data_IF_717972870517
#
_entry.id   IF_717972870517
#
_cell.length_a   1.000
_cell.length_b   1.000
_cell.length_c   1.000
_cell.angle_alpha   90.00
_cell.angle_beta   90.00
_cell.angle_gamma   90.00
#
_symmetry.space_group_name_H-M   'P 1'
#
loop_
_entity.id
_entity.type
_entity.pdbx_description
1 polymer ?
#
# COMPACT_ATOMS: atom_id res chain seq x y z
N UNK A 1 -5.71 25.27 -18.66
CA UNK A 1 -5.62 25.58 -17.02
C UNK A 1 -4.75 24.92 -16.34
N UNK A 2 -3.57 25.26 -15.73
CA UNK A 2 -2.89 23.95 -15.07
C UNK A 2 -3.18 24.57 -13.69
N UNK A 3 -3.82 24.09 -12.53
CA UNK A 3 -3.70 24.16 -11.17
C UNK A 3 -2.34 24.00 -10.79
N UNK A 4 -1.42 24.12 -10.76
CA UNK A 4 -0.46 23.77 -9.49
C UNK A 4 -0.95 24.35 -8.54
N UNK A 5 -1.52 22.88 -7.50
CA UNK A 5 -1.89 22.69 -6.25
C UNK A 5 -0.18 22.98 -5.44
N UNK A 6 -0.39 24.32 -5.07
CA UNK A 6 1.44 24.09 -4.26
C UNK A 6 1.41 23.57 -3.02
N UNK A 7 1.65 22.61 -2.81
CA UNK A 7 1.91 21.88 -1.42
C UNK A 7 1.55 22.74 -0.33
N UNK A 8 0.92 23.33 0.73
CA UNK A 8 1.04 23.89 1.75
C UNK A 8 1.57 22.94 3.04
N UNK A 9 2.75 24.20 3.61
CA UNK A 9 3.57 23.73 4.11
C UNK A 9 2.89 23.23 5.84
N UNK A 10 2.87 22.03 6.72
CA UNK A 10 2.32 21.38 7.70
C UNK A 10 2.07 22.71 8.39
N UNK A 11 3.06 23.84 8.18
CA UNK A 11 2.77 24.99 9.66
C UNK A 11 1.53 26.23 9.60
N UNK A 12 0.97 25.38 7.42
CA UNK A 12 -0.16 26.29 7.43
C UNK A 12 -1.54 25.73 7.30
N UNK A 13 -1.83 24.39 7.94
CA UNK A 13 -2.45 23.29 7.61
C UNK A 13 -3.21 23.25 9.23
N UNK A 14 -4.59 23.73 9.20
CA UNK A 14 -5.10 23.71 11.15
C UNK A 14 -5.12 22.22 11.53
N UNK A 15 -4.75 22.40 12.66
CA UNK A 15 -4.72 21.11 13.65
C UNK A 15 -3.25 20.14 13.28
N UNK A 16 -3.14 20.31 12.02
CA UNK A 16 -1.75 19.20 11.74
C UNK A 16 -0.96 20.17 12.16
N UNK A 17 -0.61 21.11 12.04
CA UNK A 17 0.32 22.21 12.57
C UNK A 17 1.04 21.92 14.25
N UNK A 18 0.01 21.81 15.12
CA UNK A 18 0.16 21.65 16.69
C UNK A 18 0.91 20.62 17.04
N UNK A 19 1.02 19.49 15.62
CA UNK A 19 1.51 17.96 16.08
C UNK A 19 2.58 17.87 14.97
N UNK A 20 3.63 18.54 15.25
CA UNK A 20 5.02 18.10 13.57
C UNK A 20 5.23 16.98 13.91
N UNK A 21 5.36 17.11 14.83
CA UNK A 21 6.42 15.26 15.44
C UNK A 21 5.25 13.72 15.10
N UNK A 22 4.49 13.90 14.69
CA UNK A 22 3.74 12.93 13.86
C UNK A 22 3.67 12.79 12.55
N UNK A 23 4.03 14.30 11.68
CA UNK A 23 4.08 14.19 10.06
C UNK A 23 5.16 14.41 9.82
N UNK A 24 6.05 13.39 9.90
CA UNK A 24 7.91 13.34 9.44
C UNK A 24 7.90 13.78 8.26
N UNK A 25 8.68 14.19 7.01
CA UNK A 25 8.98 14.43 6.02
C UNK A 25 9.02 12.92 5.15
N UNK A 26 10.14 12.04 5.99
CA UNK A 26 10.03 10.76 5.58
C UNK A 26 9.76 9.77 6.43
N UNK A 27 9.62 8.72 5.83
CA UNK A 27 9.10 7.50 7.61
C UNK A 27 10.99 7.04 7.47
N UNK A 28 11.42 7.03 9.04
CA UNK A 28 12.53 6.45 9.31
C UNK A 28 12.65 5.06 9.50
N UNK A 29 11.64 4.30 9.75
CA UNK A 29 11.72 2.87 10.40
C UNK A 29 9.93 2.74 9.82
N UNK A 30 10.86 1.13 9.86
CA UNK A 30 8.81 1.01 10.05
C UNK A 30 8.51 0.51 11.38
N UNK A 31 6.96 0.76 11.71
CA UNK A 31 5.89 1.31 12.84
C UNK A 31 6.24 0.15 13.65
N UNK A 32 6.58 0.07 14.98
CA UNK A 32 6.33 -0.70 15.80
C UNK A 32 5.44 -1.69 16.03
N UNK A 33 6.36 -2.99 16.54
CA UNK A 33 4.81 -4.08 16.72
C UNK A 33 3.96 -3.73 17.08
N UNK A 34 3.26 -4.67 16.96
CA UNK A 34 1.85 -4.57 17.41
C UNK A 34 1.45 -5.84 18.07
N UNK A 35 0.45 -5.68 19.00
CA UNK A 35 0.29 -7.10 19.89
C UNK A 35 -0.96 -7.77 18.69
N UNK A 36 -1.42 -7.00 18.12
CA UNK A 36 -2.52 -7.71 16.71
C UNK A 36 -1.92 -8.40 15.79
N UNK A 37 -1.95 -9.13 15.16
CA UNK A 37 -1.69 -9.53 14.18
C UNK A 37 -3.07 -9.55 13.00
N UNK A 38 -2.84 -9.17 11.77
CA UNK A 38 -4.12 -8.85 11.25
C UNK A 38 -4.11 -10.33 10.46
N UNK A 39 -5.00 -11.16 9.95
CA UNK A 39 -5.44 -12.36 9.33
C UNK A 39 -6.34 -11.93 8.40
N UNK A 40 -5.72 -11.78 7.25
CA UNK A 40 -7.08 -12.35 6.03
C UNK A 40 -7.62 -13.78 5.72
N UNK A 41 -8.87 -13.82 6.45
CA UNK A 41 -9.86 -15.03 5.94
C UNK A 41 -10.29 -15.12 5.03
N UNK A 42 -10.10 -16.08 4.11
CA UNK A 42 -10.26 -16.78 2.94
C UNK A 42 -11.70 -17.80 2.99
N UNK A 43 -12.46 -17.44 1.71
CA UNK A 43 -13.35 -18.87 1.44
C UNK A 43 -13.51 -19.95 1.82
N UNK A 44 -14.12 -21.27 2.38
CA UNK A 44 -13.30 -22.23 2.75
C UNK A 44 -13.21 -22.99 1.31
N UNK A 45 -11.84 -23.92 1.34
CA UNK A 45 -11.89 -24.87 -0.40
C UNK A 45 -10.97 -23.56 -1.65
N UNK A 46 -10.55 -22.42 -0.93
CA UNK A 46 -9.95 -21.73 -1.92
C UNK A 46 -8.33 -22.02 -1.79
N UNK A 47 -7.72 -22.45 -2.84
CA UNK A 47 -6.56 -22.80 -2.93
C UNK A 47 -5.74 -21.24 -3.34
N UNK A 48 -4.48 -21.53 -3.33
CA UNK A 48 -3.33 -20.85 -3.55
C UNK A 48 -3.48 -19.92 -4.80
N UNK A 49 -3.31 -18.57 -4.31
CA UNK A 49 -3.74 -17.84 -6.13
C UNK A 49 -2.05 -17.22 -5.89
N UNK A 50 -1.87 -17.64 -7.44
CA UNK A 50 -0.51 -17.46 -7.87
C UNK A 50 -0.28 -16.87 -9.05
N UNK A 51 -0.97 -15.44 -9.45
CA UNK A 51 -0.79 -15.26 -11.40
C UNK A 51 0.61 -14.85 -11.79
N UNK A 52 0.28 -15.37 -13.27
CA UNK A 52 1.79 -14.67 -13.64
C UNK A 52 1.84 -13.13 -13.72
N UNK A 53 2.94 -13.22 -13.11
CA UNK A 53 3.53 -11.35 -13.59
C UNK A 53 2.87 -10.55 -15.10
N UNK A 54 2.32 -9.40 -14.82
CA UNK A 54 2.23 -8.54 -16.16
C UNK A 54 3.18 -8.76 -17.32
N UNK A 55 3.34 -8.29 -17.75
CA UNK A 55 3.98 -8.21 -19.08
C UNK A 55 4.51 -6.47 -18.61
N UNK A 56 6.09 -6.42 -18.51
CA UNK A 56 6.36 -5.34 -18.76
C UNK A 56 7.89 -4.94 -19.72
N UNK A 57 7.76 -3.69 -20.23
CA UNK A 57 9.19 -3.14 -20.66
C UNK A 57 9.82 -3.54 -19.96
N UNK A 58 11.36 -3.61 -20.74
CA UNK A 58 12.40 -3.07 -20.13
C UNK A 58 12.83 -2.38 -19.02
N UNK A 59 12.38 -0.89 -19.50
CA UNK A 59 12.29 0.02 -18.60
C UNK A 59 11.37 0.07 -17.30
N UNK A 60 10.14 -0.58 -17.52
CA UNK A 60 9.54 -0.74 -16.10
C UNK A 60 9.99 -1.66 -15.13
N UNK A 61 10.97 -3.03 -15.78
CA UNK A 61 11.73 -3.69 -15.16
C UNK A 61 12.57 -3.39 -14.35
N UNK A 62 13.46 -2.65 -14.86
CA UNK A 62 14.56 -1.78 -14.42
C UNK A 62 14.40 -1.16 -13.14
N UNK A 63 13.09 -0.35 -12.67
CA UNK A 63 12.50 0.52 -12.02
C UNK A 63 11.50 -0.12 -10.89
N UNK A 64 11.09 -1.30 -11.51
CA UNK A 64 10.55 -2.33 -10.46
C UNK A 64 11.60 -2.76 -9.63
N UNK A 65 12.86 -3.42 -10.38
CA UNK A 65 14.09 -3.37 -9.67
C UNK A 65 14.61 -2.56 -8.42
N UNK A 66 14.50 -1.27 -9.08
CA UNK A 66 14.82 -0.49 -8.26
C UNK A 66 14.11 -0.09 -7.13
N UNK A 67 12.99 -0.16 -7.00
CA UNK A 67 11.88 0.55 -6.11
C UNK A 67 11.95 -0.69 -4.96
N UNK A 68 12.00 -1.92 -5.55
CA UNK A 68 12.29 -3.10 -4.90
C UNK A 68 13.12 -3.01 -3.61
N UNK A 69 14.51 -3.01 -4.41
CA UNK A 69 15.98 -2.90 -3.66
C UNK A 69 15.97 -1.76 -2.59
N UNK A 70 15.00 -0.79 -3.02
CA UNK A 70 14.62 0.63 -1.73
C UNK A 70 14.41 -0.05 -0.91
N UNK A 71 12.97 -0.58 -1.09
CA UNK A 71 11.66 -0.80 -0.02
C UNK A 71 12.75 -2.00 0.32
N UNK A 72 13.67 -2.88 0.58
CA UNK A 72 14.03 -4.28 1.55
C UNK A 72 15.39 -3.41 1.95
N UNK A 73 15.93 -2.19 1.51
CA UNK A 73 17.10 -1.59 2.05
C UNK A 73 16.63 -1.12 2.98
N UNK A 74 15.21 -0.68 3.45
CA UNK A 74 14.63 0.45 4.00
C UNK A 74 13.98 -0.70 5.39
N UNK A 75 13.84 -1.68 4.98
CA UNK A 75 13.38 -2.63 5.70
C UNK A 75 11.64 -2.75 5.86
N UNK A 76 11.14 -2.42 4.57
CA UNK A 76 9.82 -2.03 4.41
C UNK A 76 9.06 -3.72 3.66
N UNK A 77 9.82 -4.34 3.21
CA UNK A 77 9.78 -5.53 2.78
C UNK A 77 10.98 -6.77 2.29
N UNK A 78 10.34 -8.11 2.70
CA UNK A 78 11.44 -9.07 2.94
C UNK A 78 11.24 -10.39 1.80
N UNK A 79 12.31 -10.90 1.20
CA UNK A 79 12.23 -12.02 0.93
C UNK A 79 11.00 -13.25 1.52
N UNK A 80 10.44 -13.53 0.94
CA UNK A 80 8.96 -14.39 0.85
C UNK A 80 9.04 -15.96 0.69
N UNK A 81 8.72 -16.99 1.07
CA UNK A 81 8.19 -18.47 -0.05
C UNK A 81 6.80 -18.39 0.39
N UNK A 82 5.78 -17.96 -0.51
CA UNK A 82 4.54 -18.10 -0.34
C UNK A 82 3.86 -18.55 -1.53
N UNK A 83 3.42 -19.41 -1.32
CA UNK A 83 2.10 -19.85 -2.87
C UNK A 83 1.14 -18.93 -2.99
N UNK A 84 1.15 -17.69 -2.35
CA UNK A 84 0.62 -16.80 -2.53
C UNK A 84 1.20 -15.79 -3.40
N UNK A 85 0.56 -15.05 -4.73
CA UNK A 85 1.59 -14.01 -5.07
C UNK A 85 0.65 -13.16 -6.04
N UNK A 86 0.70 -12.03 -5.69
CA UNK A 86 0.07 -11.00 -6.49
C UNK A 86 0.79 -10.41 -7.99
N UNK A 87 0.25 -9.96 -8.95
CA UNK A 87 1.09 -9.49 -9.88
C UNK A 87 1.39 -8.10 -9.71
N UNK A 88 2.26 -7.31 -10.25
CA UNK A 88 2.62 -5.77 -9.71
C UNK A 88 2.20 -5.38 -11.55
N UNK A 89 1.82 -3.81 -11.62
CA UNK A 89 1.72 -3.19 -12.40
C UNK A 89 2.47 -1.88 -12.04
N UNK A 90 2.62 -0.94 -13.54
CA UNK A 90 2.71 0.57 -13.13
C UNK A 90 1.69 0.96 -13.63
N UNK A 91 1.39 2.53 -12.80
CA UNK A 91 0.77 3.40 -13.26
C UNK A 91 1.21 4.69 -13.30
N UNK A 92 1.44 5.34 -14.31
CA UNK A 92 2.16 6.51 -14.38
C UNK A 92 1.25 7.48 -13.84
N UNK A 93 2.01 8.82 -13.13
CA UNK A 93 1.04 9.80 -12.35
C UNK A 93 1.57 11.07 -13.41
N UNK A 94 0.95 11.55 -12.85
CA UNK A 94 0.97 13.75 -13.41
C UNK A 94 2.49 14.20 -13.59
N UNK A 95 3.15 13.59 -12.78
CA UNK A 95 4.42 14.37 -12.94
C UNK A 95 5.06 13.35 -13.83
N UNK A 96 4.89 12.22 -14.30
CA UNK A 96 5.65 11.50 -14.86
C UNK A 96 5.86 10.21 -14.31
N UNK A 97 6.43 10.43 -12.96
CA UNK A 97 6.56 9.06 -11.80
C UNK A 97 6.04 7.90 -12.12
N UNK A 98 6.56 6.46 -12.01
CA UNK A 98 6.06 5.31 -11.84
C UNK A 98 5.51 4.86 -10.64
N UNK A 99 3.88 4.75 -10.29
CA UNK A 99 3.90 4.25 -8.81
C UNK A 99 3.58 2.29 -9.26
N UNK A 100 4.28 2.29 -8.11
CA UNK A 100 4.00 0.31 -8.18
C UNK A 100 2.68 -0.02 -7.65
N UNK A 101 1.76 -0.44 -8.02
CA UNK A 101 0.64 -1.06 -7.49
C UNK A 101 1.01 -2.46 -7.90
N UNK A 102 -0.05 -3.43 -6.54
CA UNK A 102 -0.33 -4.94 -6.13
C UNK A 102 -1.67 -4.96 -6.76
N UNK A 103 -2.04 -5.58 -7.56
CA UNK A 103 -3.25 -6.35 -7.65
C UNK A 103 -3.80 -7.41 -7.11
N UNK A 104 -4.28 -7.02 -5.92
CA UNK A 104 -5.24 -7.53 -4.98
C UNK A 104 -6.62 -8.42 -5.34
N UNK A 105 -7.23 -7.79 -6.82
CA UNK A 105 -8.62 -8.17 -7.62
C UNK A 105 -8.83 -9.64 -7.42
N UNK A 106 -7.97 -10.61 -7.40
CA UNK A 106 -7.77 -12.36 -7.63
C UNK A 106 -8.68 -12.82 -5.78
N UNK A 107 -7.21 -11.94 -4.93
CA UNK A 107 -7.24 -12.26 -3.76
C UNK A 107 -8.51 -11.79 -2.79
N UNK A 108 -9.18 -10.40 -3.19
CA UNK A 108 -10.51 -9.61 -2.62
C UNK A 108 -11.94 -10.54 -2.71
N UNK A 109 -11.52 -11.22 -4.04
CA UNK A 109 -13.04 -12.29 -4.49
C UNK A 109 -13.41 -13.39 -3.62
N UNK A 110 -11.63 -13.97 -3.44
CA UNK A 110 -11.64 -14.66 -2.22
C UNK A 110 -11.84 -14.57 -0.90
N UNK A 111 -11.59 -13.15 -0.50
CA UNK A 111 -11.32 -12.46 1.06
C UNK A 111 -12.82 -12.51 1.27
N UNK A 112 -13.03 -13.11 2.60
CA UNK A 112 -14.04 -12.90 3.81
C UNK A 112 -14.15 -11.35 4.12
N UNK A 113 -15.14 -10.38 3.76
CA UNK A 113 -15.19 -9.23 4.02
C UNK A 113 -15.38 -9.09 5.62
N UNK A 114 -14.14 -8.72 6.03
CA UNK A 114 -14.50 -8.63 7.60
C UNK A 114 -15.77 -6.88 7.91
N UNK A 115 -16.54 -7.20 9.14
CA UNK A 115 -17.54 -5.58 9.19
C UNK A 115 -17.47 -5.52 10.46
N UNK A 116 -15.65 -5.11 10.58
CA UNK A 116 -15.44 -4.20 11.74
C UNK A 116 -15.35 -2.86 12.09
N UNK A 117 -16.07 -2.58 13.22
CA UNK A 117 -16.64 -1.32 13.30
C UNK A 117 -15.34 -0.82 14.04
N UNK A 118 -14.72 0.46 13.04
CA UNK A 118 -14.28 1.56 13.98
C UNK A 118 -14.49 1.92 14.85
N UNK A 119 -13.24 2.01 15.91
CA UNK A 119 -13.73 2.37 17.22
C UNK A 119 -13.87 3.99 16.90
N UNK A 120 -15.22 4.36 17.45
CA UNK A 120 -15.34 5.85 17.31
C UNK A 120 -15.87 6.19 16.00
N UNK A 121 -16.50 5.08 14.89
CA UNK A 121 -16.88 5.63 13.95
C UNK A 121 -18.53 4.16 14.29
N UNK A 122 -18.83 3.93 14.85
CA UNK A 122 -19.87 2.95 14.69
C UNK A 122 -20.58 3.17 14.28
N UNK A 123 -21.42 4.59 14.47
CA UNK A 123 -22.37 5.47 13.85
C UNK A 123 -22.53 5.21 12.37
N UNK A 124 -21.38 4.59 11.47
CA UNK A 124 -21.36 5.08 10.00
C UNK A 124 -21.52 3.50 9.61
N UNK A 125 -22.47 2.67 9.68
CA UNK A 125 -22.90 1.52 9.28
C UNK A 125 -22.93 1.54 7.36
N UNK A 126 -21.82 1.34 6.82
CA UNK A 126 -21.70 1.49 5.45
C UNK A 126 -22.50 0.11 5.30
N UNK A 127 -24.25 0.35 4.79
CA UNK A 127 -25.03 -0.68 4.40
C UNK A 127 -24.05 -0.96 3.13
#
# INVERSE_FOLDING_TARGET
MVFSMEAKSLEEVPVVNEYPDVFPEELPRMPPDRDIDFVIDLVLGTSPIAKRPYRMAASELAELKKQLEELQRIGFIRPSSSPWGAPVLFVKKKDGSMRLCVDYRALNEVTIKNKYPSSGLMTFSIN
#
